data_IF_847759109742
#
_entry.id   IF_847759109742
#
_cell.length_a   1.000
_cell.length_b   1.000
_cell.length_c   1.000
_cell.angle_alpha   90.00
_cell.angle_beta   90.00
_cell.angle_gamma   90.00
#
_symmetry.space_group_name_H-M   'P 1'
#
loop_
_entity.id
_entity.type
_entity.pdbx_description
1 polymer ?
#
# COMPACT_ATOMS: atom_id res chain seq x y z
N UNK A 1 -2.06 -14.82 13.66
CA UNK A 1 -1.50 -13.83 13.46
C UNK A 1 -0.71 -14.83 11.79
N UNK A 2 -1.36 -13.53 10.80
CA UNK A 2 -0.63 -13.78 9.22
C UNK A 2 0.96 -14.89 9.20
N UNK A 3 1.34 -15.28 8.34
CA UNK A 3 2.77 -15.56 8.25
C UNK A 3 3.27 -14.65 7.39
N UNK A 4 4.06 -14.00 7.87
CA UNK A 4 4.87 -13.37 6.59
C UNK A 4 6.02 -13.59 6.37
N UNK A 5 7.03 -13.37 5.45
CA UNK A 5 8.32 -13.75 5.49
C UNK A 5 8.81 -12.31 4.02
N UNK A 6 7.99 -11.65 3.51
CA UNK A 6 8.92 -10.87 2.43
C UNK A 6 7.71 -9.37 2.90
N UNK A 7 8.84 -9.06 2.91
CA UNK A 7 8.55 -7.36 2.44
C UNK A 7 8.82 -6.81 0.91
N UNK A 8 7.67 -6.39 0.09
CA UNK A 8 7.63 -5.89 -1.13
C UNK A 8 7.81 -4.56 -0.92
N UNK A 9 8.58 -3.68 -1.34
CA UNK A 9 8.81 -2.54 -1.89
C UNK A 9 8.32 -1.81 -2.94
N UNK A 10 7.00 -0.79 -2.98
CA UNK A 10 6.80 -0.29 -4.22
C UNK A 10 7.13 1.32 -4.23
N UNK A 11 6.81 2.19 -5.32
CA UNK A 11 6.62 3.22 -5.45
C UNK A 11 5.35 4.01 -6.04
N UNK A 12 4.63 4.91 -5.65
CA UNK A 12 3.68 5.37 -6.02
C UNK A 12 3.45 5.90 -7.81
N UNK A 13 4.70 5.93 -8.29
CA UNK A 13 4.98 6.40 -9.74
C UNK A 13 4.80 7.70 -9.86
N UNK A 14 4.43 8.36 -8.40
CA UNK A 14 4.00 10.04 -8.82
C UNK A 14 5.49 11.34 -9.08
N UNK A 15 5.29 12.31 -10.16
CA UNK A 15 5.90 13.02 -9.93
C UNK A 15 6.62 13.43 -8.76
N UNK A 16 8.06 13.82 -8.79
CA UNK A 16 9.32 14.19 -7.00
C UNK A 16 8.64 15.65 -6.64
N UNK A 17 7.75 16.34 -8.14
CA UNK A 17 7.05 17.73 -7.19
C UNK A 17 5.95 17.41 -7.23
N UNK A 18 4.96 16.39 -7.12
CA UNK A 18 3.73 16.41 -6.38
C UNK A 18 3.74 15.99 -5.25
N UNK A 19 2.68 16.82 -4.33
CA UNK A 19 2.27 15.77 -3.28
C UNK A 19 1.21 14.55 -3.49
N UNK A 20 1.67 13.53 -3.20
CA UNK A 20 0.59 12.09 -3.16
C UNK A 20 -0.09 11.85 -1.77
N UNK A 21 -1.34 12.22 -1.11
CA UNK A 21 -1.80 11.83 -0.08
C UNK A 21 -2.17 10.48 -0.49
N UNK A 22 -2.26 10.04 1.14
CA UNK A 22 -2.83 8.59 1.47
C UNK A 22 -4.47 8.07 0.85
N UNK A 23 -5.07 10.03 1.06
CA UNK A 23 -6.64 9.55 0.30
C UNK A 23 -6.67 9.65 -1.06
N UNK A 24 -5.83 10.56 -1.24
CA UNK A 24 -5.42 9.86 -3.21
C UNK A 24 -5.14 8.74 -3.47
N UNK A 25 -4.34 7.99 -2.95
CA UNK A 25 -3.92 6.64 -3.27
C UNK A 25 -4.99 5.55 -3.12
N UNK A 26 -5.80 5.99 -1.38
CA UNK A 26 -6.77 5.00 -1.15
C UNK A 26 -8.15 5.05 -2.52
N UNK A 27 -8.46 6.41 -3.14
CA UNK A 27 -9.59 6.90 -3.99
C UNK A 27 -8.86 6.43 -5.40
N UNK A 28 -7.63 6.11 -5.56
CA UNK A 28 -7.34 5.87 -7.16
C UNK A 28 -7.26 4.12 -7.17
N UNK A 29 -7.10 3.42 -5.73
CA UNK A 29 -6.77 2.03 -5.97
C UNK A 29 -8.75 1.80 -5.99
N UNK A 30 -9.70 2.31 -5.56
CA UNK A 30 -10.88 2.15 -4.91
C UNK A 30 -11.48 2.48 -6.49
N UNK A 31 -11.24 3.13 -7.02
CA UNK A 31 -11.28 3.82 -8.71
C UNK A 31 -10.89 2.34 -9.47
N UNK A 32 -9.99 1.92 -9.53
CA UNK A 32 -9.04 0.49 -9.63
C UNK A 32 -10.08 -1.08 -9.36
N UNK A 33 -10.95 -0.83 -8.65
CA UNK A 33 -12.16 -1.70 -7.86
C UNK A 33 -11.48 -2.70 -7.07
N UNK A 34 -10.43 -1.95 -6.24
CA UNK A 34 -9.86 -2.28 -4.69
C UNK A 34 -10.97 -1.96 -3.99
N UNK A 35 -11.26 -2.86 -2.83
CA UNK A 35 -12.21 -2.62 -1.93
C UNK A 35 -10.98 -1.17 -0.85
N UNK A 36 -10.06 -1.44 -0.77
CA UNK A 36 -8.91 -0.27 -0.14
C UNK A 36 -8.01 -0.44 -1.10
N UNK A 37 -7.20 0.87 -0.53
CA UNK A 37 -5.34 0.68 -0.50
C UNK A 37 -5.16 -0.98 -0.42
N UNK A 38 -4.38 -1.16 -1.81
CA UNK A 38 -3.64 -2.24 -2.01
C UNK A 38 -2.47 -2.63 -0.95
N UNK A 39 -1.91 -1.42 -0.58
CA UNK A 39 -0.91 -1.40 0.33
C UNK A 39 -1.40 -1.25 2.12
N UNK A 40 -0.28 -1.76 3.21
CA UNK A 40 -0.42 -1.84 4.31
C UNK A 40 0.19 -0.64 5.17
N UNK A 41 0.87 -0.17 4.31
CA UNK A 41 1.28 1.51 4.53
C UNK A 41 1.83 1.84 3.55
N UNK A 42 2.11 3.37 4.34
CA UNK A 42 2.35 4.67 3.35
C UNK A 42 3.58 5.40 3.63
N UNK A 43 4.45 5.96 3.00
CA UNK A 43 5.34 6.91 3.51
C UNK A 43 5.42 7.82 2.97
N UNK A 44 4.72 8.81 3.59
CA UNK A 44 5.22 10.32 2.52
C UNK A 44 6.29 10.76 2.36
N UNK A 45 7.07 11.42 1.83
CA UNK A 45 7.79 12.45 1.11
C UNK A 45 8.50 13.15 2.60
N UNK A 46 7.69 13.22 3.87
CA UNK A 46 7.85 13.97 5.22
C UNK A 46 8.43 13.00 5.90
N UNK A 47 8.99 11.46 5.69
CA UNK A 47 9.00 10.29 6.38
C UNK A 47 8.14 9.99 7.29
N UNK A 48 6.42 10.40 7.07
CA UNK A 48 5.78 9.57 7.99
C UNK A 48 5.44 8.83 7.47
N UNK A 49 5.46 7.77 8.37
CA UNK A 49 4.58 6.36 7.79
C UNK A 49 3.18 6.79 8.08
N UNK A 50 2.27 6.11 7.08
CA UNK A 50 0.95 6.33 7.65
C UNK A 50 0.07 4.53 7.58
N UNK A 51 -0.07 3.83 8.57
CA UNK A 51 -1.50 2.93 8.15
C UNK A 51 -2.16 2.95 7.10
N UNK A 52 -2.60 1.48 6.49
CA UNK A 52 -3.29 1.99 5.54
C UNK A 52 -4.22 0.66 5.65
N UNK A 53 -3.87 -0.57 4.72
CA UNK A 53 -4.62 -1.87 5.15
C UNK A 53 -4.48 -2.53 6.03
N UNK A 54 -5.27 -3.03 7.14
CA UNK A 54 -4.59 -3.91 8.33
C UNK A 54 -3.57 -4.72 8.20
N UNK A 55 -2.77 -5.90 8.87
CA UNK A 55 -1.74 -6.41 8.60
C UNK A 55 -2.36 -7.85 8.77
N UNK A 56 -3.40 -8.03 9.00
CA UNK A 56 -4.42 -8.95 9.18
C UNK A 56 -5.44 -9.31 8.01
N UNK A 57 -5.25 -8.45 7.36
CA UNK A 57 -5.84 -8.29 6.07
C UNK A 57 -5.47 -8.57 4.91
N UNK A 58 -5.65 -9.61 3.55
CA UNK A 58 -4.46 -9.61 2.68
C UNK A 58 -4.70 -8.48 1.77
N UNK A 59 -3.38 -7.97 1.20
CA UNK A 59 -2.60 -6.74 0.96
C UNK A 59 -2.87 -7.15 -0.52
N UNK A 60 -3.12 -6.49 -1.81
CA UNK A 60 -3.36 -5.50 -3.14
C UNK A 60 -2.82 -5.51 -3.50
N UNK A 61 -1.27 -5.37 -3.67
CA UNK A 61 0.07 -5.22 -4.07
C UNK A 61 1.26 -5.80 -4.88
N UNK A 62 1.39 -7.05 -4.62
CA UNK A 62 1.91 -7.97 -5.54
C UNK A 62 1.62 -9.06 -5.95
N UNK A 63 0.73 -9.69 -6.95
CA UNK A 63 0.02 -10.65 -7.15
C UNK A 63 0.87 -11.72 -7.51
N UNK A 64 0.39 -12.99 -7.03
CA UNK A 64 1.11 -14.14 -6.07
C UNK A 64 2.04 -14.53 -5.02
N UNK A 65 2.14 -13.23 -4.44
CA UNK A 65 3.24 -12.85 -3.39
C UNK A 65 1.74 -12.30 -2.10
N UNK A 66 1.15 -11.95 -2.37
CA UNK A 66 0.25 -11.22 -1.53
C UNK A 66 -0.23 -12.10 -0.08
N UNK A 67 0.04 -13.50 -0.09
CA UNK A 67 -0.36 -14.11 0.98
C UNK A 67 0.19 -14.68 2.05
N UNK A 68 1.79 -14.10 1.83
CA UNK A 68 3.07 -13.71 2.46
C UNK A 68 3.79 -13.00 2.90
N UNK A 69 3.57 -11.60 2.52
CA UNK A 69 3.90 -10.64 2.23
C UNK A 69 3.34 -9.93 3.10
N UNK A 70 3.96 -8.55 3.34
CA UNK A 70 3.79 -6.98 3.22
C UNK A 70 4.47 -5.93 2.86
N UNK A 71 3.76 -5.12 2.41
CA UNK A 71 3.80 -3.36 2.56
C UNK A 71 2.50 -2.64 2.45
#
# INVERSE_FOLDING_TARGET
>A
MRKINLIVLHCSATRETMEYMPEQLERDHKARGFFSAGYNYYIRRSGEVVPMRPPEQIPAHAKGYIFFTYI
#
